data_IF_758691741701
#
_entry.id   IF_758691741701
#
_cell.length_a   1.000
_cell.length_b   1.000
_cell.length_c   1.000
_cell.angle_alpha   90.00
_cell.angle_beta   90.00
_cell.angle_gamma   90.00
#
_symmetry.space_group_name_H-M   'P 1'
#
loop_
_entity.id
_entity.type
_entity.pdbx_description
1 polymer ?
#
# COMPACT_ATOMS: atom_id res chain seq x y z
N UNK A 1 21.79 -1.80 4.85
CA UNK A 1 20.35 -2.01 5.34
C UNK A 1 20.04 -2.48 4.02
N UNK A 2 19.09 -3.63 3.79
CA UNK A 2 18.37 -4.02 2.45
C UNK A 2 16.89 -3.74 3.02
N UNK A 3 16.30 -2.46 2.75
CA UNK A 3 15.18 -1.48 2.67
C UNK A 3 13.83 -2.93 1.91
N UNK A 4 13.25 -3.15 2.79
CA UNK A 4 12.15 -3.80 2.34
C UNK A 4 10.43 -3.33 2.79
N UNK A 5 10.08 -2.61 1.70
CA UNK A 5 9.03 -1.71 2.21
C UNK A 5 7.80 -1.70 1.63
N UNK A 6 6.88 -1.80 2.77
CA UNK A 6 5.39 -1.46 2.21
C UNK A 6 4.96 -0.78 2.29
N UNK A 7 4.33 0.00 1.19
CA UNK A 7 4.41 1.40 0.78
C UNK A 7 3.01 1.44 0.34
N UNK A 8 1.80 2.48 1.19
CA UNK A 8 0.52 2.53 1.29
C UNK A 8 -0.10 3.32 0.14
N UNK A 9 0.19 3.19 -1.43
CA UNK A 9 0.13 3.67 -2.32
C UNK A 9 -1.46 3.93 -2.53
N UNK A 10 -2.10 2.92 -2.40
CA UNK A 10 -3.30 2.62 -2.89
C UNK A 10 -3.37 2.05 -4.29
N UNK A 11 -4.15 2.66 -5.17
CA UNK A 11 -3.67 2.40 -6.57
C UNK A 11 -2.61 2.52 -6.80
N UNK A 12 -1.78 2.39 -7.40
CA UNK A 12 -0.12 2.48 -7.96
C UNK A 12 0.08 3.43 -8.55
N UNK A 13 -0.85 4.23 -9.62
CA UNK A 13 -0.77 5.37 -10.59
C UNK A 13 -1.63 6.32 -10.20
N UNK A 14 -2.38 6.53 -8.91
CA UNK A 14 -2.65 7.40 -7.87
C UNK A 14 -1.23 8.29 -7.14
N UNK A 15 -0.55 7.35 -6.63
CA UNK A 15 0.50 8.32 -6.21
C UNK A 15 2.06 7.99 -6.66
N UNK A 16 2.70 8.34 -8.29
CA UNK A 16 3.37 8.49 -8.71
C UNK A 16 4.97 8.82 -7.83
N UNK A 17 4.45 9.59 -7.25
CA UNK A 17 5.75 10.75 -6.85
C UNK A 17 6.35 9.42 -5.48
N UNK A 18 5.38 9.06 -4.91
CA UNK A 18 5.62 8.18 -3.77
C UNK A 18 6.20 6.72 -4.18
N UNK A 19 5.67 6.15 -5.24
CA UNK A 19 5.75 5.25 -6.07
C UNK A 19 7.38 4.94 -6.52
N UNK A 20 7.64 6.46 -7.16
CA UNK A 20 9.20 6.32 -7.65
C UNK A 20 10.25 6.46 -6.66
N UNK A 21 10.04 7.35 -5.55
CA UNK A 21 10.53 7.43 -4.44
C UNK A 21 11.55 6.28 -4.26
N UNK A 22 10.27 5.74 -3.82
CA UNK A 22 10.56 4.28 -2.51
C UNK A 22 11.03 3.54 -3.91
N UNK A 23 10.54 3.26 -4.61
CA UNK A 23 11.32 2.06 -6.02
C UNK A 23 13.12 2.73 -6.34
N UNK A 24 13.34 3.77 -6.17
CA UNK A 24 14.74 4.46 -6.17
C UNK A 24 15.44 4.02 -5.66
N UNK A 25 14.82 3.52 -3.73
CA UNK A 25 15.95 3.29 -3.37
C UNK A 25 15.79 1.83 -2.76
N UNK A 26 14.79 1.19 -3.16
CA UNK A 26 14.46 -0.42 -3.05
C UNK A 26 15.01 -1.30 -4.54
N UNK A 27 14.76 -0.49 -5.50
CA UNK A 27 15.44 -1.18 -6.94
C UNK A 27 16.54 -2.40 -6.75
N UNK A 28 16.75 -3.58 -7.09
CA UNK A 28 17.48 -4.26 -7.69
C UNK A 28 18.33 -4.40 -5.88
N UNK A 29 17.96 -4.04 -4.98
CA UNK A 29 18.49 -3.97 -3.24
C UNK A 29 17.70 -4.96 -2.89
N UNK A 30 16.73 -4.89 -2.68
CA UNK A 30 15.23 -4.76 -1.68
C UNK A 30 13.55 -5.01 -2.45
N UNK A 31 12.86 -5.28 -1.52
CA UNK A 31 11.64 -5.47 -1.69
C UNK A 31 10.69 -4.03 -1.81
N UNK A 32 9.90 -4.06 -2.55
CA UNK A 32 8.59 -3.16 -2.27
C UNK A 32 7.12 -3.78 -2.80
N UNK A 33 6.31 -3.49 -1.65
CA UNK A 33 4.69 -3.95 -1.90
C UNK A 33 4.18 -2.67 -2.18
N UNK A 34 3.16 -2.41 -3.27
CA UNK A 34 1.94 -1.78 -3.02
C UNK A 34 1.11 -2.01 -2.27
N UNK A 35 0.68 -1.96 -1.04
CA UNK A 35 -0.60 -2.06 -0.35
C UNK A 35 -1.76 -1.02 -0.82
N UNK A 36 -3.21 -2.00 -1.27
CA UNK A 36 -4.38 -0.96 -1.55
C UNK A 36 -4.82 -1.51 -0.74
N UNK A 37 -6.00 -0.38 0.32
CA UNK A 37 -7.12 -1.34 1.23
C UNK A 37 -8.20 -0.74 0.78
N UNK A 38 -9.33 -1.41 0.06
CA UNK A 38 -10.52 -1.33 -0.45
C UNK A 38 -11.62 -1.40 0.93
N UNK A 39 -11.74 -0.50 0.96
CA UNK A 39 -13.39 0.10 1.88
C UNK A 39 -14.50 0.21 1.17
N UNK A 40 -15.48 -0.65 1.88
CA UNK A 40 -16.84 -0.40 1.99
C UNK A 40 -17.55 -1.40 1.17
N UNK A 41 -18.48 -2.12 1.12
CA UNK A 41 -19.12 -3.18 1.16
C UNK A 41 -18.38 -4.40 0.63
N UNK A 42 -18.19 -5.38 1.27
CA UNK A 42 -17.05 -6.68 1.11
C UNK A 42 -17.65 -7.53 -0.16
N UNK A 43 -18.47 -7.30 -0.51
CA UNK A 43 -18.93 -8.11 -2.21
C UNK A 43 -18.34 -7.35 -3.18
N UNK A 44 -18.76 -6.26 -2.99
CA UNK A 44 -18.20 -5.00 -3.90
C UNK A 44 -16.47 -4.78 -4.15
N UNK A 45 -15.82 -4.73 -2.77
CA UNK A 45 -14.50 -4.79 -2.55
C UNK A 45 -13.92 -5.97 -3.00
N UNK A 46 -14.87 -7.43 -2.57
CA UNK A 46 -13.83 -8.40 -3.04
C UNK A 46 -14.00 -8.35 -4.79
N UNK A 47 -14.60 -8.10 -5.45
CA UNK A 47 -14.87 -8.15 -7.03
C UNK A 47 -14.01 -6.64 -7.66
N UNK A 48 -13.62 -6.22 -7.00
CA UNK A 48 -13.03 -4.92 -7.28
C UNK A 48 -11.57 -4.98 -7.08
N UNK A 49 -11.16 -5.93 -5.93
CA UNK A 49 -9.43 -6.47 -5.85
C UNK A 49 -9.62 -7.45 -6.51
N UNK A 50 -9.99 -8.32 -7.25
CA UNK A 50 -9.58 -9.51 -8.31
C UNK A 50 -9.50 -8.93 -9.51
N UNK A 51 -10.23 -8.07 -9.93
CA UNK A 51 -10.02 -7.34 -11.39
C UNK A 51 -8.60 -6.19 -10.81
N UNK A 52 -8.23 -6.21 -9.76
CA UNK A 52 -7.43 -4.22 -9.50
C UNK A 52 -5.66 -5.51 -9.93
N UNK A 53 -6.10 -6.77 -8.76
CA UNK A 53 -5.04 -7.43 -8.77
C UNK A 53 -3.93 -7.91 -10.03
N UNK A 54 -5.09 -8.03 -10.86
CA UNK A 54 -4.02 -8.42 -12.29
C UNK A 54 -4.05 -6.77 -13.22
N UNK A 55 -5.12 -5.77 -12.80
CA UNK A 55 -4.48 -4.76 -13.58
C UNK A 55 -3.35 -3.58 -12.92
N UNK A 56 -3.08 -3.42 -11.83
CA UNK A 56 -2.21 -2.72 -11.46
C UNK A 56 -1.08 -3.53 -11.38
N UNK A 57 -0.91 -5.16 -11.43
CA UNK A 57 0.33 -5.86 -11.15
C UNK A 57 1.00 -5.74 -12.77
N UNK A 58 -0.18 -5.63 -13.90
CA UNK A 58 0.56 -5.40 -15.33
C UNK A 58 0.94 -4.24 -15.70
N UNK A 59 0.37 -2.83 -14.59
CA UNK A 59 0.48 -1.58 -14.79
C UNK A 59 1.93 -1.37 -14.05
N UNK A 60 2.35 -2.11 -13.37
CA UNK A 60 3.84 -1.51 -12.29
C UNK A 60 4.90 -2.74 -13.15
N UNK A 61 4.61 -3.59 -13.65
CA UNK A 61 5.24 -4.35 -15.14
C UNK A 61 5.43 -3.37 -16.00
N UNK A 62 4.52 -3.05 -16.75
CA UNK A 62 4.80 -1.96 -18.13
C UNK A 62 5.46 -0.85 -17.85
N UNK A 63 5.43 -0.39 -16.78
CA UNK A 63 6.30 0.99 -15.80
C UNK A 63 7.32 0.68 -15.88
N UNK A 64 7.97 -0.39 -15.66
CA UNK A 64 9.15 -1.12 -14.89
C UNK A 64 9.66 -0.91 -13.48
N UNK A 65 8.60 -0.84 -12.68
CA UNK A 65 8.21 -0.91 -11.35
C UNK A 65 8.48 -2.35 -10.57
N UNK A 66 9.72 -1.98 -10.35
CA UNK A 66 10.24 -3.75 -9.65
C UNK A 66 8.94 -4.03 -7.97
N UNK A 67 7.86 -3.95 -8.38
CA UNK A 67 7.06 -3.82 -7.04
C UNK A 67 6.04 -5.26 -7.13
N UNK A 68 5.40 -5.56 -6.01
CA UNK A 68 4.33 -6.22 -5.65
C UNK A 68 3.29 -5.48 -5.48
N UNK A 69 1.95 -5.74 -6.02
CA UNK A 69 0.41 -5.30 -5.63
C UNK A 69 0.21 -6.11 -4.51
N UNK A 70 -0.43 -5.57 -3.54
CA UNK A 70 -1.35 -6.38 -2.52
C UNK A 70 -2.37 -5.52 -2.11
N UNK A 71 -3.62 -5.91 -2.86
CA UNK A 71 -4.97 -5.27 -1.78
C UNK A 71 -5.13 -5.86 -1.26
N UNK A 72 -6.25 -5.66 0.04
CA UNK A 72 -6.78 -5.95 1.21
C UNK A 72 -8.12 -5.47 1.16
N UNK A 73 -8.87 -6.37 1.70
CA UNK A 73 -10.34 -5.63 2.07
C UNK A 73 -10.25 -5.23 3.63
N UNK A 74 -11.22 -4.10 4.00
CA UNK A 74 -11.17 -3.66 5.58
C UNK A 74 -11.72 -2.66 5.85
N UNK A 75 -12.96 -2.54 6.74
CA UNK A 75 -13.48 -1.89 7.56
C UNK A 75 -12.85 0.13 7.04
N UNK A 76 -11.91 -0.27 7.83
CA UNK A 76 -10.61 0.78 7.59
C UNK A 76 -9.66 1.13 7.21
N UNK A 77 -8.74 2.16 7.38
CA UNK A 77 -7.15 2.24 6.64
C UNK A 77 -6.49 1.57 7.60
N UNK A 78 -6.96 1.77 9.07
CA UNK A 78 -6.05 0.98 10.29
C UNK A 78 -5.21 -0.41 10.12
N UNK A 79 -6.97 -1.41 10.35
CA UNK A 79 -7.34 -2.24 10.02
C UNK A 79 -6.73 -2.72 8.78
N UNK A 80 -6.98 -2.33 7.73
CA UNK A 80 -6.21 -2.98 6.36
C UNK A 80 -4.71 -2.74 6.60
N UNK A 81 -4.16 -1.77 6.77
CA UNK A 81 -2.75 -1.36 7.13
C UNK A 81 -2.13 -2.57 7.93
N UNK A 82 -2.61 -2.61 8.92
CA UNK A 82 -2.85 -4.25 9.83
C UNK A 82 -2.21 -5.31 9.35
N UNK A 83 -3.11 -5.83 8.41
CA UNK A 83 -3.29 -6.91 7.92
C UNK A 83 -1.79 -7.17 6.63
N UNK A 84 -2.00 -5.99 5.98
CA UNK A 84 -1.09 -5.98 5.05
C UNK A 84 0.53 -6.24 5.79
N UNK A 85 0.77 -4.78 7.47
CA UNK A 85 1.90 -5.07 7.78
C UNK A 85 2.50 -6.44 8.48
N UNK A 86 1.32 -7.21 8.65
CA UNK A 86 1.60 -8.70 9.64
C UNK A 86 1.44 -9.94 8.90
N UNK A 87 0.71 -9.96 7.37
CA UNK A 87 0.83 -10.85 6.22
C UNK A 87 1.37 -10.77 5.19
N UNK A 88 1.49 -9.33 4.52
CA UNK A 88 2.36 -9.66 3.23
C UNK A 88 3.55 -9.94 3.46
N UNK A 89 4.10 -10.73 1.96
CA UNK A 89 5.28 -11.30 1.76
C UNK A 89 4.95 -12.41 2.34
N UNK A 90 6.18 -13.62 1.87
CA UNK A 90 6.36 -15.16 2.12
C UNK A 90 7.77 -15.34 2.91
N UNK A 91 7.77 -16.03 3.78
CA UNK A 91 9.14 -16.34 3.89
C UNK A 91 10.40 -15.06 4.39
N UNK A 92 11.50 -15.37 3.37
CA UNK A 92 12.43 -13.79 3.93
C UNK A 92 11.86 -12.73 3.40
N UNK A 93 10.95 -12.70 2.39
CA UNK A 93 10.73 -11.36 1.54
C UNK A 93 9.43 -11.08 2.18
N UNK A 94 9.82 -10.34 3.37
CA UNK A 94 8.62 -9.83 4.22
C UNK A 94 9.02 -8.30 4.07
N UNK A 95 8.23 -7.32 4.34
CA UNK A 95 8.42 -5.60 4.62
C UNK A 95 8.97 -5.63 5.79
N UNK A 96 9.92 -4.71 6.06
CA UNK A 96 10.64 -4.12 8.15
C UNK A 96 10.38 -2.72 7.40
N UNK A 97 9.61 -2.16 6.56
CA UNK A 97 9.69 -0.53 6.73
C UNK A 97 8.28 -0.32 6.40
N UNK A 98 7.48 0.58 6.54
CA UNK A 98 6.16 0.67 6.50
C UNK A 98 6.53 2.17 5.70
N UNK A 99 6.11 3.07 4.26
CA UNK A 99 6.03 3.94 3.89
C UNK A 99 4.81 4.42 3.47
N UNK A 100 4.28 5.65 3.83
CA UNK A 100 3.21 6.27 3.83
C UNK A 100 3.07 7.69 3.20
N UNK A 101 2.00 7.81 2.78
CA UNK A 101 1.85 9.48 2.04
C UNK A 101 1.87 10.97 3.29
N UNK A 102 2.01 11.78 3.35
CA UNK A 102 1.46 12.64 4.21
C UNK A 102 0.42 13.33 4.32
N UNK A 103 -0.60 13.04 5.08
CA UNK A 103 -1.86 13.66 4.84
C UNK A 103 -2.06 15.18 5.13
N UNK A 104 -2.08 15.81 3.97
CA UNK A 104 -2.05 17.42 3.64
C UNK A 104 -2.98 17.81 4.25
N UNK A 105 -4.29 17.48 4.05
CA UNK A 105 -5.83 18.02 4.01
C UNK A 105 -6.19 17.68 5.76
N UNK A 106 -5.53 17.18 6.84
CA UNK A 106 -5.37 16.65 8.01
C UNK A 106 -6.41 18.35 8.64
N UNK A 107 -5.98 19.35 8.51
CA UNK A 107 -6.81 20.75 9.17
C UNK A 107 -8.42 20.18 8.44
N UNK A 108 -8.84 20.21 7.26
CA UNK A 108 -9.78 19.83 6.60
C UNK A 108 -10.44 18.77 6.84
N UNK A 109 -9.89 17.65 7.05
CA UNK A 109 -10.62 16.55 7.51
C UNK A 109 -11.27 16.17 8.49
N UNK A 110 -12.65 15.70 8.30
CA UNK A 110 -12.86 14.62 9.32
C UNK A 110 -11.61 13.99 10.50
N UNK A 111 -11.77 14.12 11.43
CA UNK A 111 -10.46 14.07 12.74
C UNK A 111 -10.75 12.19 12.99
N UNK A 112 -12.33 11.76 12.31
CA UNK A 112 -11.94 10.29 12.45
C UNK A 112 -10.79 10.12 11.38
N UNK A 113 -10.76 10.27 10.27
CA UNK A 113 -9.86 9.95 9.18
C UNK A 113 -8.29 10.95 9.41
N UNK A 114 -8.02 11.48 10.50
CA UNK A 114 -6.80 11.87 10.94
C UNK A 114 -6.59 11.16 12.20
N UNK A 115 -7.37 10.65 13.12
CA UNK A 115 -7.11 9.65 13.98
C UNK A 115 -6.69 8.43 13.32
N UNK A 116 -7.28 7.55 12.35
CA UNK A 116 -7.53 6.51 11.73
C UNK A 116 -5.66 6.56 10.74
N UNK A 117 -5.33 7.49 10.41
CA UNK A 117 -4.08 7.99 10.35
C UNK A 117 -2.61 7.91 11.00
N UNK A 118 -3.07 8.40 11.76
CA UNK A 118 -2.28 8.69 13.30
C UNK A 118 -1.90 6.98 13.73
N UNK A 119 -2.92 6.82 13.79
CA UNK A 119 -3.09 5.26 14.32
C UNK A 119 -2.40 3.97 13.54
N UNK A 120 -2.07 4.53 12.50
CA UNK A 120 -0.86 3.71 11.50
C UNK A 120 0.76 3.55 12.57
N UNK A 121 1.09 4.52 12.67
CA UNK A 121 2.25 4.93 13.56
C UNK A 121 2.39 4.06 15.11
N UNK A 122 1.46 3.39 15.49
CA UNK A 122 1.34 2.86 16.68
C UNK A 122 1.07 1.63 16.90
#
# INVERSE_FOLDING_TARGET
IRPQCLVMTGAPNSRPALLHLVHDFTKNVGLMICGHVHMGPRRQAMKEMSIDQAKYQRWLIKNKMKAFYAPVHADDLREGAQYLMQAAGLGRMKPNTLVLGFKKDWLQADMRDVDMYINLFQ
#
